data_IF_398689804557
#
_entry.id   IF_398689804557
#
_cell.length_a   1.000
_cell.length_b   1.000
_cell.length_c   1.000
_cell.angle_alpha   90.00
_cell.angle_beta   90.00
_cell.angle_gamma   90.00
#
_symmetry.space_group_name_H-M   'P 1'
#
loop_
_entity.id
_entity.type
_entity.pdbx_description
1 polymer ?
#
# COMPACT_ATOMS: atom_id res chain seq x y z
N UNK A 1 12.51 -16.67 36.58
CA UNK A 1 13.23 -15.92 36.16
C UNK A 1 12.39 -15.86 34.69
N UNK A 2 11.82 -14.32 34.71
CA UNK A 2 10.99 -14.10 33.56
C UNK A 2 11.76 -13.92 32.45
N UNK A 3 11.81 -14.60 31.16
CA UNK A 3 12.60 -13.82 30.07
C UNK A 3 11.65 -12.74 29.24
N UNK A 4 12.37 -11.68 29.56
CA UNK A 4 11.72 -10.49 28.48
C UNK A 4 12.01 -10.34 27.46
N UNK A 5 10.85 -11.04 26.17
CA UNK A 5 10.83 -11.32 24.95
C UNK A 5 10.63 -9.44 24.36
N UNK A 6 12.21 -9.17 24.30
CA UNK A 6 12.30 -7.70 23.41
C UNK A 6 11.97 -7.94 22.07
N UNK A 7 10.62 -7.65 21.65
CA UNK A 7 10.25 -7.39 19.71
C UNK A 7 11.04 -6.29 19.95
N UNK A 8 12.12 -6.56 18.97
CA UNK A 8 13.13 -5.60 18.18
C UNK A 8 12.49 -5.40 16.95
N UNK A 9 11.08 -4.34 17.26
CA UNK A 9 10.57 -4.04 15.90
C UNK A 9 12.08 -3.54 14.69
N UNK A 10 12.90 -4.03 13.59
CA UNK A 10 13.60 -3.75 13.03
C UNK A 10 13.29 -2.97 12.10
N UNK A 11 13.14 -1.92 12.40
CA UNK A 11 12.97 -0.41 11.49
C UNK A 11 14.14 -0.76 9.91
N UNK A 12 13.29 -1.31 8.92
CA UNK A 12 13.79 -1.61 7.42
C UNK A 12 13.59 0.13 7.02
N UNK A 13 14.91 0.53 7.19
CA UNK A 13 15.10 2.24 6.23
C UNK A 13 15.85 1.73 5.20
N UNK A 14 15.21 1.37 3.68
CA UNK A 14 15.51 0.73 2.79
C UNK A 14 16.08 2.58 2.54
N UNK A 15 17.33 2.61 2.50
CA UNK A 15 18.67 3.34 2.00
C UNK A 15 19.18 3.08 0.49
N UNK A 16 17.69 3.51 -0.07
CA UNK A 16 18.36 3.68 -1.66
C UNK A 16 18.71 4.46 -1.72
N UNK A 17 20.25 4.28 -2.03
CA UNK A 17 21.38 5.42 -2.32
C UNK A 17 20.79 6.69 -2.97
N UNK A 18 20.87 7.48 -1.88
CA UNK A 18 20.36 8.99 -1.75
C UNK A 18 21.29 10.04 -2.54
N UNK A 19 21.20 9.74 -4.17
CA UNK A 19 21.02 10.79 -5.23
C UNK A 19 19.95 11.15 -5.73
N UNK A 20 19.21 12.69 -5.46
CA UNK A 20 18.75 13.39 -6.12
C UNK A 20 17.55 13.91 -5.15
N UNK A 21 16.32 14.88 -5.76
CA UNK A 21 15.44 15.55 -5.07
C UNK A 21 14.72 14.66 -4.69
N UNK A 22 14.16 14.64 -3.77
CA UNK A 22 12.62 13.90 -3.06
C UNK A 22 12.73 13.94 -1.40
N UNK A 23 11.47 12.91 -0.70
CA UNK A 23 11.15 13.08 0.73
C UNK A 23 12.43 11.90 1.35
N UNK A 24 12.46 12.73 2.56
CA UNK A 24 12.56 11.28 3.36
C UNK A 24 11.81 10.79 4.19
N UNK A 25 10.73 11.94 4.29
CA UNK A 25 9.18 10.65 4.94
C UNK A 25 8.62 11.97 4.40
N UNK A 26 7.43 11.57 4.49
CA UNK A 26 6.29 11.63 4.26
C UNK A 26 5.15 11.30 5.25
N UNK A 27 4.09 11.95 6.40
CA UNK A 27 3.58 11.18 6.78
C UNK A 27 2.11 12.14 7.58
N UNK A 28 1.41 11.81 7.02
CA UNK A 28 0.11 12.53 6.93
C UNK A 28 -0.70 11.52 8.12
N UNK A 29 -1.56 12.69 9.11
CA UNK A 29 -2.17 12.12 10.31
C UNK A 29 -3.30 11.43 9.88
N UNK A 30 -3.51 10.30 10.51
CA UNK A 30 -3.98 9.27 10.64
C UNK A 30 -4.29 8.26 9.72
N UNK A 31 -2.29 8.53 8.89
CA UNK A 31 -1.90 7.27 8.30
C UNK A 31 -2.23 5.67 8.71
N UNK A 32 -2.74 4.87 7.89
CA UNK A 32 -2.79 3.07 8.36
C UNK A 32 -1.67 2.58 7.77
N UNK A 33 -1.02 3.10 7.03
CA UNK A 33 0.38 2.40 6.85
C UNK A 33 1.67 2.97 6.51
N UNK A 34 2.32 2.57 6.55
CA UNK A 34 4.06 3.45 6.13
C UNK A 34 4.01 4.28 4.64
N UNK A 35 4.20 5.63 4.64
CA UNK A 35 3.87 6.04 3.13
C UNK A 35 4.70 4.89 1.85
N UNK A 36 4.66 4.99 0.77
CA UNK A 36 5.35 4.22 0.32
C UNK A 36 5.93 5.38 -0.75
N UNK A 37 7.26 5.78 -0.69
CA UNK A 37 8.17 6.59 -1.80
C UNK A 37 8.65 6.01 -2.83
N UNK A 38 8.48 6.56 -3.81
CA UNK A 38 9.19 5.94 -5.44
C UNK A 38 10.07 7.15 -5.61
N UNK A 39 11.22 7.17 -5.66
CA UNK A 39 12.02 7.61 -6.21
C UNK A 39 12.17 7.13 -7.56
N UNK A 40 12.03 8.10 -8.95
CA UNK A 40 12.08 7.69 -9.84
C UNK A 40 13.23 8.52 -10.47
N UNK A 41 14.00 7.88 -11.53
CA UNK A 41 14.85 8.48 -12.42
C UNK A 41 14.35 9.33 -13.36
N UNK A 42 16.15 10.37 -13.54
CA UNK A 42 15.09 11.49 -14.52
C UNK A 42 14.21 11.26 -15.42
N UNK A 43 13.61 12.28 -15.55
CA UNK A 43 12.48 12.37 -16.71
C UNK A 43 11.10 10.99 -16.54
N UNK A 44 10.69 10.91 -15.44
CA UNK A 44 9.85 9.59 -15.04
C UNK A 44 9.24 10.29 -13.53
N UNK A 45 8.08 10.61 -13.46
CA UNK A 45 7.23 11.01 -12.22
C UNK A 45 7.29 10.07 -10.82
N UNK A 46 7.86 10.97 -9.73
CA UNK A 46 8.02 9.73 -8.58
C UNK A 46 6.73 10.41 -8.01
N UNK A 47 6.74 9.46 -6.86
CA UNK A 47 5.47 8.91 -6.48
C UNK A 47 5.68 9.00 -4.77
N UNK A 48 4.64 9.31 -3.97
CA UNK A 48 4.76 9.01 -2.99
C UNK A 48 3.25 8.63 -2.58
N UNK A 49 2.37 7.56 -2.23
CA UNK A 49 1.52 7.00 -2.16
C UNK A 49 1.06 6.72 -0.32
N UNK A 50 -0.18 7.05 0.47
CA UNK A 50 -0.06 6.44 1.34
C UNK A 50 -1.92 6.10 1.89
N UNK A 51 -2.09 5.40 2.66
CA UNK A 51 -3.65 5.51 2.73
C UNK A 51 -4.06 5.97 4.42
N UNK A 52 -5.58 6.29 4.47
CA UNK A 52 -5.96 6.74 5.58
C UNK A 52 -7.21 6.13 5.58
N UNK A 53 -7.76 6.37 7.06
CA UNK A 53 -9.51 5.67 7.23
C UNK A 53 -10.62 7.18 7.07
N UNK A 54 -11.57 6.42 6.83
CA UNK A 54 -12.82 6.99 6.17
C UNK A 54 -12.77 8.31 7.47
N UNK A 55 -12.51 8.63 8.76
CA UNK A 55 -12.41 9.40 9.56
C UNK A 55 -11.73 10.63 9.22
N UNK A 56 -10.72 10.64 8.89
CA UNK A 56 -9.53 11.59 8.21
C UNK A 56 -10.26 12.60 7.42
N UNK A 57 -10.56 13.87 7.78
CA UNK A 57 -10.27 15.13 6.78
C UNK A 57 -9.29 15.09 5.64
N UNK A 58 -9.37 14.31 4.56
CA UNK A 58 -8.42 14.69 3.62
C UNK A 58 -8.75 16.41 3.00
N UNK A 59 -9.45 16.93 2.86
CA UNK A 59 -9.47 18.10 2.39
C UNK A 59 -8.70 19.07 3.39
N UNK A 60 -8.51 18.95 4.40
CA UNK A 60 -7.66 19.59 5.40
C UNK A 60 -6.87 18.78 5.99
N UNK A 61 -6.12 18.13 5.14
CA UNK A 61 -5.13 16.83 5.80
C UNK A 61 -3.43 17.80 6.54
N UNK A 62 -3.60 17.57 7.47
CA UNK A 62 -2.15 17.67 8.19
C UNK A 62 -1.23 16.52 7.50
N UNK A 63 -0.20 17.25 7.26
CA UNK A 63 0.98 16.24 6.96
C UNK A 63 2.36 16.43 7.87
N UNK A 64 3.23 16.17 7.94
CA UNK A 64 4.40 15.80 8.40
C UNK A 64 5.51 15.51 7.32
N UNK A 65 6.15 16.06 6.97
CA UNK A 65 7.41 15.82 5.72
C UNK A 65 8.77 16.47 5.92
N UNK A 66 9.33 15.72 5.73
CA UNK A 66 11.28 16.02 5.65
C UNK A 66 11.80 15.96 4.17
N UNK A 67 12.05 16.87 3.60
CA UNK A 67 13.00 16.47 1.79
C UNK A 67 14.75 16.52 2.19
N UNK A 68 14.80 15.83 1.12
CA UNK A 68 16.18 15.59 1.27
C UNK A 68 17.35 16.89 1.60
N UNK A 69 18.50 16.69 1.99
CA UNK A 69 19.30 18.13 1.74
C UNK A 69 19.54 18.45 0.79
N UNK A 70 19.58 19.85 0.95
CA UNK A 70 19.34 21.10 0.01
C UNK A 70 18.18 21.06 -1.04
N UNK A 71 17.04 20.36 -0.62
CA UNK A 71 16.19 20.25 -1.30
C UNK A 71 14.45 21.44 -1.03
N UNK A 72 14.23 22.01 -1.74
CA UNK A 72 12.78 22.86 -1.17
C UNK A 72 11.27 22.60 -2.07
N UNK A 73 10.51 22.86 -1.65
CA UNK A 73 9.36 22.71 -2.88
C UNK A 73 8.99 23.87 -3.44
N UNK A 74 8.96 23.66 -4.83
CA UNK A 74 9.02 24.79 -5.67
C UNK A 74 7.21 25.94 -5.34
N UNK A 75 6.15 25.12 -4.88
CA UNK A 75 5.63 26.14 -4.10
C UNK A 75 5.11 25.73 -2.17
N UNK A 76 5.10 26.63 -1.70
CA UNK A 76 4.78 26.38 -0.03
C UNK A 76 3.79 27.50 0.94
N UNK A 77 3.15 27.30 1.41
CA UNK A 77 3.38 25.61 2.33
C UNK A 77 2.93 24.65 1.08
N UNK A 78 3.13 23.09 1.50
CA UNK A 78 2.32 21.97 0.60
C UNK A 78 0.77 21.85 1.15
N UNK A 79 0.14 21.65 -0.21
CA UNK A 79 -1.45 21.52 -0.20
C UNK A 79 -1.69 20.67 1.15
N UNK A 80 -3.03 21.24 1.38
CA UNK A 80 -3.58 20.05 2.46
C UNK A 80 -4.37 19.10 1.95
N UNK A 81 -5.64 20.15 0.88
CA UNK A 81 -6.34 19.07 0.37
C UNK A 81 -5.94 18.39 -0.37
N UNK A 82 -6.56 16.42 0.01
CA UNK A 82 -5.84 15.65 -1.00
C UNK A 82 -7.33 14.64 -0.87
N UNK A 83 -7.89 15.78 -1.51
CA UNK A 83 -9.35 14.91 -1.96
C UNK A 83 -9.01 14.65 -3.07
N UNK A 84 -8.26 15.00 -4.05
CA UNK A 84 -7.86 14.71 -5.80
C UNK A 84 -5.82 14.18 -5.26
N UNK A 85 -5.50 13.91 -6.39
CA UNK A 85 -4.03 14.14 -6.94
C UNK A 85 -3.30 15.13 -6.85
N UNK A 86 -2.63 15.31 -5.92
CA UNK A 86 -1.37 16.43 -5.39
C UNK A 86 -0.34 16.41 -6.78
N UNK A 87 0.01 16.96 -7.59
CA UNK A 87 1.19 17.36 -8.51
C UNK A 87 1.91 18.61 -7.75
N UNK A 88 3.10 18.41 -7.46
CA UNK A 88 4.18 19.02 -6.73
C UNK A 88 5.58 18.96 -7.41
N UNK A 89 6.50 20.16 -7.29
CA UNK A 89 7.81 20.02 -7.78
C UNK A 89 8.91 20.30 -6.67
N UNK A 90 9.98 19.16 -6.76
CA UNK A 90 11.00 19.38 -5.87
C UNK A 90 12.18 19.92 -6.44
N UNK A 91 12.82 21.07 -5.69
CA UNK A 91 13.60 21.64 -6.75
C UNK A 91 14.45 21.60 -5.69
N UNK A 92 15.85 21.52 -6.28
CA UNK A 92 17.22 21.60 -5.67
C UNK A 92 18.63 22.58 -6.61
N UNK A 93 19.57 22.91 -5.52
CA UNK A 93 20.43 24.16 -6.24
C UNK A 93 21.40 23.07 -7.56
N UNK A 94 21.13 23.85 -8.19
CA UNK A 94 22.10 23.40 -9.77
C UNK A 94 21.66 21.94 -10.39
N UNK A 95 20.25 21.45 -10.28
CA UNK A 95 19.55 20.06 -10.66
C UNK A 95 18.12 20.85 -11.14
N UNK A 96 18.13 20.26 -12.38
CA UNK A 96 16.95 20.50 -13.10
C UNK A 96 15.74 19.89 -11.88
N UNK A 97 14.71 20.40 -12.02
CA UNK A 97 13.13 20.35 -10.86
C UNK A 97 13.04 18.75 -11.33
N UNK A 98 11.60 18.36 -10.22
CA UNK A 98 11.87 17.07 -10.18
C UNK A 98 9.91 17.19 -9.66
N UNK A 99 9.45 16.70 -10.49
CA UNK A 99 7.97 16.49 -10.17
C UNK A 99 7.58 15.07 -9.30
N UNK A 100 7.07 15.30 -8.64
CA UNK A 100 6.21 14.22 -7.48
C UNK A 100 4.58 14.13 -7.70
N UNK A 101 4.17 13.10 -7.76
CA UNK A 101 2.88 12.55 -7.60
C UNK A 101 2.44 12.58 -5.88
N UNK A 102 1.76 12.95 -5.58
CA UNK A 102 1.13 12.81 -3.94
C UNK A 102 -0.52 12.03 -4.16
N UNK A 103 -0.23 11.10 -3.64
CA UNK A 103 -1.30 10.65 -3.47
C UNK A 103 -1.88 9.87 -1.87
N UNK A 104 -3.40 10.11 -1.63
CA UNK A 104 -3.57 10.18 -0.43
C UNK A 104 -4.92 9.06 -0.64
N UNK A 105 -5.13 7.64 -0.63
CA UNK A 105 -6.43 7.30 -0.38
C UNK A 105 -7.22 6.93 1.04
N UNK A 106 -8.31 7.10 0.89
CA UNK A 106 -9.36 7.28 2.27
C UNK A 106 -10.08 5.99 1.76
N UNK A 107 -9.91 4.75 3.26
CA UNK A 107 -10.63 3.66 2.77
C UNK A 107 -11.71 3.78 4.13
N UNK A 108 -12.92 3.43 3.31
CA UNK A 108 -14.38 3.43 3.65
C UNK A 108 -14.18 1.93 3.37
N UNK A 109 -14.90 1.32 4.89
CA UNK A 109 -15.46 -0.12 5.11
C UNK A 109 -16.96 -0.19 4.14
N UNK A 110 -16.89 -1.33 3.25
CA UNK A 110 -17.84 -2.18 2.84
C UNK A 110 -18.82 -2.94 3.54
N UNK A 111 -20.10 -2.58 3.53
CA UNK A 111 -21.13 -4.22 3.99
C UNK A 111 -20.45 -5.14 3.49
N UNK A 112 -20.55 -6.04 4.51
CA UNK A 112 -20.50 -7.69 4.42
C UNK A 112 -21.65 -8.26 2.97
N UNK A 113 -21.89 -9.24 2.14
CA UNK A 113 -20.70 -9.91 1.97
C UNK A 113 -20.01 -8.65 1.15
N UNK A 114 -18.52 -8.96 0.88
CA UNK A 114 -17.58 -8.10 0.40
C UNK A 114 -17.55 -8.76 -1.28
N UNK A 115 -17.49 -8.26 -2.19
CA UNK A 115 -16.77 -9.21 -3.27
C UNK A 115 -15.89 -7.70 -3.80
N UNK A 116 -14.83 -7.86 -4.57
CA UNK A 116 -13.87 -7.35 -5.60
C UNK A 116 -13.30 -8.36 -6.41
N UNK A 117 -13.63 -7.77 -7.84
CA UNK A 117 -12.91 -8.53 -8.78
C UNK A 117 -11.94 -7.23 -9.80
N UNK A 118 -11.28 -7.46 -10.24
CA UNK A 118 -10.16 -6.35 -11.14
C UNK A 118 -10.42 -7.06 -12.70
N UNK A 119 -11.40 -5.98 -13.57
CA UNK A 119 -11.78 -6.69 -15.00
C UNK A 119 -11.04 -5.28 -15.56
N UNK A 120 -11.51 -5.00 -16.70
CA UNK A 120 -11.57 -4.21 -18.28
C UNK A 120 -12.36 -3.04 -17.65
N UNK A 121 -13.63 -3.27 -17.24
CA UNK A 121 -15.08 -2.61 -16.81
C UNK A 121 -14.70 -2.05 -15.22
N UNK A 122 -14.21 -2.62 -14.35
CA UNK A 122 -13.70 -2.47 -13.01
C UNK A 122 -12.85 -2.62 -12.78
N UNK A 123 -11.13 -1.22 -13.28
CA UNK A 123 -9.93 -1.07 -13.13
C UNK A 123 -9.20 -1.43 -11.46
N UNK A 124 -8.66 -2.43 -11.38
CA UNK A 124 -7.20 -1.09 -10.43
C UNK A 124 -6.82 0.00 -10.99
N UNK A 125 -7.19 0.59 -10.80
CA UNK A 125 -6.03 2.08 -11.63
C UNK A 125 -6.08 2.95 -10.36
N UNK A 126 -5.71 4.20 -10.49
CA UNK A 126 -5.25 5.36 -9.61
C UNK A 126 -6.64 6.27 -10.14
N UNK A 127 -7.81 5.89 -10.48
CA UNK A 127 -9.22 6.55 -10.54
C UNK A 127 -9.34 7.08 -9.17
N UNK A 128 -9.20 8.03 -9.09
CA UNK A 128 -9.57 8.96 -8.41
C UNK A 128 -11.10 9.07 -7.28
N UNK A 129 -11.82 8.32 -7.00
CA UNK A 129 -12.85 7.79 -6.25
C UNK A 129 -12.68 7.42 -4.94
N UNK A 130 -12.19 8.74 -3.89
CA UNK A 130 -11.93 9.01 -2.37
C UNK A 130 -13.86 8.97 -1.70
N UNK A 131 -13.81 8.30 -0.72
CA UNK A 131 -13.37 7.15 -0.14
C UNK A 131 -13.89 5.83 -1.08
N UNK A 132 -13.37 4.45 -0.80
CA UNK A 132 -13.76 3.49 -1.55
C UNK A 132 -13.25 2.57 -0.37
N UNK A 133 -13.71 1.44 -0.38
CA UNK A 133 -13.71 0.29 0.58
C UNK A 133 -12.01 -0.54 0.61
N UNK A 134 -11.42 -0.35 -0.89
CA UNK A 134 -10.03 -0.78 -0.78
C UNK A 134 -8.89 0.38 -1.23
N UNK A 135 -7.46 0.01 -0.98
CA UNK A 135 -6.57 0.89 -1.48
C UNK A 135 -5.59 -0.07 -1.52
N UNK A 136 -4.89 0.50 -2.51
CA UNK A 136 -3.07 0.13 -3.10
C UNK A 136 -2.28 0.81 -2.67
N UNK A 137 -1.13 0.69 -1.83
CA UNK A 137 0.36 1.51 -2.27
C UNK A 137 1.49 0.86 -2.80
N UNK A 138 1.98 1.39 -3.47
CA UNK A 138 3.17 1.15 -4.76
C UNK A 138 2.64 -0.11 -5.37
N UNK A 139 1.36 -0.11 -5.84
CA UNK A 139 0.58 -1.55 -6.63
C UNK A 139 0.94 -0.71 -8.30
N UNK A 140 2.01 -1.83 -8.73
CA UNK A 140 1.52 -1.35 -10.21
C UNK A 140 0.36 -1.37 -11.28
N UNK A 141 0.03 -0.01 -11.63
CA UNK A 141 -1.39 0.38 -12.15
C UNK A 141 -0.95 0.27 -13.69
N UNK A 142 -0.15 -0.42 -14.01
CA UNK A 142 0.28 -0.71 -15.47
C UNK A 142 -0.72 -2.08 -15.90
N UNK A 143 -1.52 -2.49 -14.91
CA UNK A 143 -2.38 -3.53 -15.03
C UNK A 143 -3.37 -4.05 -14.70
N UNK A 144 -4.28 -3.06 -15.33
CA UNK A 144 -5.31 -2.44 -13.86
C UNK A 144 -6.72 -3.87 -14.04
N UNK A 145 -6.26 -4.90 -14.61
CA UNK A 145 -7.52 -5.69 -14.23
C UNK A 145 -6.91 -6.96 -12.90
N UNK A 146 -5.95 -6.32 -12.69
CA UNK A 146 -5.62 -7.01 -11.48
C UNK A 146 -4.65 -6.20 -10.47
N UNK A 147 -4.59 -6.44 -9.01
CA UNK A 147 -3.61 -5.62 -8.23
C UNK A 147 -2.39 -6.37 -8.07
N UNK A 148 -1.50 -6.04 -8.89
CA UNK A 148 0.13 -6.03 -9.22
C UNK A 148 1.60 -5.56 -7.90
N UNK A 149 1.71 -6.69 -7.66
CA UNK A 149 3.15 -6.54 -6.79
C UNK A 149 4.15 -6.41 -6.91
N UNK A 150 4.48 -5.45 -7.74
CA UNK A 150 6.06 -5.50 -8.21
C UNK A 150 6.78 -5.15 -7.59
N UNK A 151 7.01 -4.96 -6.53
CA UNK A 151 8.26 -4.25 -5.22
C UNK A 151 8.08 -4.97 -4.02
N UNK A 152 8.97 -5.09 -3.25
CA UNK A 152 9.00 -5.39 -1.69
C UNK A 152 8.62 -4.14 -0.85
N UNK A 153 7.74 -4.41 -0.23
CA UNK A 153 6.85 -3.39 0.98
C UNK A 153 6.05 -3.09 0.65
N UNK A 154 5.20 -3.58 -0.87
CA UNK A 154 3.64 -2.90 -1.56
C UNK A 154 2.47 -3.82 -0.63
N UNK A 155 1.47 -2.71 -0.39
CA UNK A 155 0.43 -3.63 -0.25
C UNK A 155 -0.95 -3.26 -0.70
N UNK A 156 -2.16 -4.11 -0.29
CA UNK A 156 -3.46 -4.04 -1.01
C UNK A 156 -3.90 -4.19 0.20
N UNK A 157 -5.03 -3.19 0.73
CA UNK A 157 -5.83 -2.76 1.63
C UNK A 157 -7.54 -3.27 1.17
N UNK A 158 -7.98 -3.87 2.45
CA UNK A 158 -10.04 -3.95 1.96
C UNK A 158 -9.81 -3.52 3.41
N UNK A 159 -10.79 -2.45 3.78
CA UNK A 159 -12.33 -2.37 4.93
C UNK A 159 -13.50 -2.76 5.11
N UNK A 160 -13.84 -2.90 5.62
CA UNK A 160 -15.23 -3.72 5.71
C UNK A 160 -16.01 -3.93 7.30
N UNK A 161 -17.27 -3.55 7.18
CA UNK A 161 -18.12 -3.24 8.17
C UNK A 161 -18.73 -4.99 8.51
N UNK A 162 -18.87 -5.10 10.02
CA UNK A 162 -19.51 -6.58 9.79
C UNK A 162 -18.40 -7.39 10.55
N UNK A 163 -19.04 -9.06 11.04
CA UNK A 163 -17.96 -9.84 11.82
C UNK A 163 -17.81 -10.98 10.03
N UNK A 164 -16.85 -10.60 9.66
CA UNK A 164 -16.72 -11.38 8.72
C UNK A 164 -15.74 -12.80 9.18
N UNK A 165 -16.36 -14.15 8.48
CA UNK A 165 -15.85 -15.78 8.81
C UNK A 165 -14.91 -15.91 7.92
N UNK A 166 -14.74 -15.17 7.15
CA UNK A 166 -13.89 -15.94 5.54
C UNK A 166 -13.56 -14.73 4.63
N UNK A 167 -12.51 -15.00 3.90
CA UNK A 167 -11.46 -14.31 3.60
C UNK A 167 -11.38 -15.30 2.21
N UNK A 168 -12.22 -15.01 0.68
CA UNK A 168 -11.13 -15.68 -0.60
C UNK A 168 -10.71 -14.76 -0.91
N UNK A 169 -9.67 -15.09 -2.07
CA UNK A 169 -8.66 -14.16 -2.80
C UNK A 169 -8.21 -15.27 -3.76
N UNK A 170 -7.11 -14.99 -5.04
CA UNK A 170 -6.65 -15.59 -5.67
C UNK A 170 -5.38 -14.94 -6.09
N UNK A 171 -4.57 -15.71 -6.06
CA UNK A 171 -2.79 -14.81 -6.05
C UNK A 171 -2.45 -15.85 -7.19
N UNK A 172 -1.54 -15.26 -8.39
CA UNK A 172 -1.14 -15.55 -9.03
C UNK A 172 0.04 -14.76 -9.65
N UNK A 173 1.41 -15.85 -9.76
CA UNK A 173 2.93 -15.34 -9.85
C UNK A 173 2.62 -15.17 -11.54
N UNK A 174 3.65 -14.00 -11.86
CA UNK A 174 3.76 -13.61 -13.49
C UNK A 174 4.48 -14.87 -14.01
N UNK A 175 4.09 -15.20 -15.16
CA UNK A 175 4.84 -16.42 -16.16
C UNK A 175 5.02 -17.58 -16.00
N UNK A 176 3.99 -17.76 -15.11
CA UNK A 176 3.79 -19.48 -14.66
C UNK A 176 5.22 -19.74 -13.72
N UNK A 177 5.91 -18.88 -13.27
CA UNK A 177 6.80 -19.40 -12.00
C UNK A 177 6.17 -19.99 -11.02
N UNK A 178 7.45 -20.71 -10.44
CA UNK A 178 6.80 -20.93 -8.37
C UNK A 178 7.35 -19.75 -7.94
N UNK A 179 6.46 -19.24 -6.94
CA UNK A 179 6.43 -18.26 -6.05
C UNK A 179 7.82 -18.40 -5.01
N UNK A 180 8.73 -17.25 -4.92
CA UNK A 180 10.17 -16.86 -4.76
C UNK A 180 10.22 -16.04 -3.74
N UNK A 181 9.45 -15.53 -3.21
CA UNK A 181 8.99 -14.14 -2.21
C UNK A 181 8.30 -14.47 -1.22
N UNK A 182 8.09 -13.37 -0.24
CA UNK A 182 7.29 -13.54 1.13
C UNK A 182 5.98 -12.67 0.65
N UNK A 183 4.97 -13.36 1.48
CA UNK A 183 3.82 -12.75 1.24
C UNK A 183 3.00 -12.98 2.63
N UNK A 184 2.80 -11.65 3.49
CA UNK A 184 2.05 -11.44 4.78
C UNK A 184 0.10 -11.40 4.50
N UNK A 185 -0.45 -12.07 4.79
CA UNK A 185 -1.75 -11.70 4.80
C UNK A 185 -2.07 -11.48 6.20
N UNK A 186 -2.73 -10.44 6.58
CA UNK A 186 -2.68 -9.46 7.89
C UNK A 186 -4.28 -9.23 7.77
N UNK A 187 -4.84 -9.38 9.09
CA UNK A 187 -6.22 -8.49 9.84
C UNK A 187 -5.31 -7.42 10.49
N UNK A 188 -6.33 -6.24 10.73
CA UNK A 188 -6.84 -5.48 12.00
C UNK A 188 -7.83 -4.94 12.62
N UNK A 189 -8.54 -4.48 13.41
CA UNK A 189 -9.71 -4.23 14.22
C UNK A 189 -9.82 -2.71 13.80
N UNK A 190 -8.52 -2.06 13.85
CA UNK A 190 -8.83 -0.94 13.89
C UNK A 190 -7.55 -0.14 12.72
N UNK A 191 -7.05 -0.47 12.01
CA UNK A 191 -6.09 -0.41 10.77
C UNK A 191 -4.57 -0.20 11.31
N UNK A 192 -4.57 -0.09 12.62
CA UNK A 192 -2.85 0.41 12.79
C UNK A 192 -2.56 -0.87 13.56
N UNK A 193 -2.83 -1.74 14.34
CA UNK A 193 -1.96 -2.88 14.66
C UNK A 193 -2.93 -4.57 14.32
N UNK A 194 -1.48 -4.48 13.19
CA UNK A 194 -1.84 -5.61 12.47
C UNK A 194 -1.45 -6.81 13.29
N UNK A 195 -2.28 -8.02 12.87
CA UNK A 195 -2.03 -9.32 13.02
C UNK A 195 -2.14 -9.85 11.99
N UNK A 196 -1.15 -11.21 11.99
CA UNK A 196 -0.41 -11.92 11.00
C UNK A 196 -1.50 -13.48 10.80
N UNK A 197 -2.33 -13.38 10.02
CA UNK A 197 -3.33 -14.61 9.54
C UNK A 197 -2.29 -15.69 8.87
N UNK A 198 -1.33 -15.43 7.80
CA UNK A 198 -0.63 -16.74 6.91
C UNK A 198 0.72 -15.17 6.61
N UNK A 199 1.73 -16.53 6.50
CA UNK A 199 3.02 -15.65 5.29
C UNK A 199 3.06 -17.21 4.55
N UNK A 200 2.83 -16.44 3.41
CA UNK A 200 3.70 -17.37 1.81
C UNK A 200 5.37 -17.52 1.85
N UNK A 201 5.98 -18.26 1.51
CA UNK A 201 6.98 -18.16 1.77
C UNK A 201 7.29 -19.45 0.44
N UNK A 202 8.41 -19.70 -0.57
CA UNK A 202 8.75 -20.17 -0.89
C UNK A 202 8.41 -21.87 -0.75
N UNK A 203 8.33 -22.45 0.18
CA UNK A 203 8.24 -23.47 1.35
C UNK A 203 7.10 -23.94 1.50
N UNK A 204 6.32 -22.50 1.76
CA UNK A 204 4.72 -22.98 1.44
C UNK A 204 3.87 -21.51 0.75
N UNK A 205 4.09 -21.97 -0.37
CA UNK A 205 3.15 -20.99 -1.00
C UNK A 205 1.76 -21.20 -1.58
N UNK A 206 0.83 -19.90 -1.60
CA UNK A 206 0.04 -19.93 -1.69
C UNK A 206 -0.56 -21.04 -3.17
N UNK A 207 -1.89 -21.65 -3.10
CA UNK A 207 -2.25 -21.79 -4.35
C UNK A 207 -1.81 -20.91 -5.70
N UNK A 208 -1.50 -21.21 -6.25
CA UNK A 208 -0.96 -19.94 -7.83
C UNK A 208 -2.00 -20.20 -8.58
N UNK A 209 -3.08 -19.22 -9.08
CA UNK A 209 -4.14 -19.35 -10.20
C UNK A 209 -5.49 -19.93 -9.58
N UNK A 210 -5.47 -20.21 -8.13
CA UNK A 210 -6.53 -20.56 -7.35
C UNK A 210 -7.13 -19.91 -6.30
N UNK A 211 -8.60 -20.22 -5.53
CA UNK A 211 -8.85 -19.67 -4.77
C UNK A 211 -8.06 -20.18 -3.21
N UNK A 212 -7.48 -19.11 -2.47
CA UNK A 212 -7.01 -19.17 -1.34
C UNK A 212 -8.18 -18.57 -0.17
N UNK A 213 -8.38 -19.22 0.82
CA UNK A 213 -9.42 -19.25 1.71
C UNK A 213 -8.31 -18.84 3.26
N UNK A 214 -8.93 -17.97 3.67
CA UNK A 214 -8.92 -18.02 5.17
C UNK A 214 -9.89 -17.79 6.03
N UNK A 215 -9.84 -18.64 7.43
CA UNK A 215 -10.87 -18.10 8.36
C UNK A 215 -10.41 -16.68 9.06
N UNK A 216 -11.25 -15.66 9.09
CA UNK A 216 -10.99 -14.50 10.10
C UNK A 216 -11.63 -14.28 11.34
N UNK A 217 -10.60 -13.89 12.09
CA UNK A 217 -11.14 -13.49 13.01
C UNK A 217 -12.98 -12.25 13.67
N UNK A 218 -13.27 -12.99 14.18
CA UNK A 218 -14.79 -11.54 14.45
C UNK A 218 -14.59 -10.18 14.49
N UNK A 219 -13.11 -9.95 15.33
CA UNK A 219 -12.96 -8.50 15.15
C UNK A 219 -12.28 -8.34 14.39
N UNK A 220 -12.20 -8.89 13.42
CA UNK A 220 -11.15 -8.05 11.97
C UNK A 220 -12.30 -7.23 11.23
N UNK A 221 -11.49 -6.14 10.90
CA UNK A 221 -12.33 -5.17 10.25
C UNK A 221 -11.03 -4.82 8.81
N UNK A 222 -10.40 -4.92 8.66
CA UNK A 222 -9.39 -4.53 8.06
C UNK A 222 -8.70 -5.77 7.75
N UNK A 223 -8.25 -6.21 6.38
CA UNK A 223 -7.41 -7.28 5.52
C UNK A 223 -6.43 -6.70 4.77
N UNK A 224 -5.17 -6.92 4.72
CA UNK A 224 -4.24 -6.79 3.88
C UNK A 224 -3.41 -8.05 3.45
N UNK A 225 -3.01 -7.61 2.03
CA UNK A 225 -2.08 -8.25 1.39
C UNK A 225 -0.29 -7.36 1.53
N UNK A 226 0.77 -8.23 2.58
CA UNK A 226 1.94 -7.00 2.00
C UNK A 226 2.69 -8.15 1.50
N UNK A 227 3.24 -7.61 0.22
CA UNK A 227 4.47 -8.18 -0.49
C UNK A 227 5.85 -8.02 0.39
N UNK A 228 6.29 -8.63 1.68
CA UNK A 228 7.19 -8.24 2.44
C UNK A 228 8.48 -8.43 1.35
N UNK A 229 8.91 -9.32 0.99
CA UNK A 229 10.18 -9.52 0.30
C UNK A 229 10.24 -10.32 -1.06
N UNK A 230 10.49 -9.31 -2.07
CA UNK A 230 10.07 -9.93 -3.69
C UNK A 230 11.28 -9.73 -3.97
N UNK A 231 11.87 -11.37 -4.39
CA UNK A 231 12.81 -11.77 -4.99
C UNK A 231 13.06 -11.38 -6.75
N UNK A 232 12.29 -11.92 -7.75
CA UNK A 232 12.37 -11.74 -8.86
C UNK A 232 10.51 -11.71 -9.47
N UNK A 233 9.88 -12.59 -8.71
CA UNK A 233 8.23 -12.66 -9.43
C UNK A 233 7.54 -11.57 -8.52
N UNK A 234 7.29 -11.03 -10.04
CA UNK A 234 5.59 -10.50 -9.21
C UNK A 234 4.03 -10.99 -9.18
N UNK A 235 3.27 -10.61 -8.34
CA UNK A 235 1.98 -11.52 -7.92
C UNK A 235 1.16 -10.71 -8.28
N UNK A 236 0.07 -11.06 -9.21
CA UNK A 236 -1.13 -10.57 -8.91
C UNK A 236 -2.37 -10.74 -8.06
N UNK A 237 -3.04 -9.85 -7.29
CA UNK A 237 -4.36 -10.26 -6.25
C UNK A 237 -5.53 -9.72 -7.56
N UNK A 238 -6.19 -11.25 -7.31
CA UNK A 238 -7.66 -10.88 -7.48
C UNK A 238 -8.64 -11.46 -7.17
N UNK A 239 -10.22 -11.12 -7.44
CA UNK A 239 -10.92 -12.48 -6.64
C UNK A 239 -11.21 -11.93 -5.71
N UNK A 240 -11.32 -11.18 -4.79
CA UNK A 240 -11.62 -11.08 -3.30
C UNK A 240 -12.76 -11.15 -2.42
N UNK A 241 -12.98 -12.00 -1.99
CA UNK A 241 -14.67 -12.26 -1.00
C UNK A 241 -14.29 -11.75 0.35
N UNK A 242 -15.19 -11.36 1.18
CA UNK A 242 -15.21 -11.39 2.48
C UNK A 242 -16.44 -12.00 2.72
N UNK A 243 -17.14 -12.65 3.37
CA UNK A 243 -18.26 -13.30 3.87
C UNK A 243 -18.24 -13.45 5.65
#
# INVERSE_FOLDING_TARGET
MKKLNLFLSVFFIFCSSVFGQGFVFFKPEGALTETFIKNNKEGANSVVETIVNDKVDIANLPVKYKLLSNCSLSETPLKSDFTTVNYITIEKKNESPKDWTLIVHQLKPAPLPFNLSFSKTNPCDLSFENPKPWAGYGIDYSKPTVARFGNSGVGFFVAFDGEAKEAGFELTCVGDQKFDGEMDVEYSQDGLKWKRLITYTPDKPFKNGEKNTLTLPSEARYLRWVYAVREKQNVNLNNISIN
#
